data_IF_406911868511
#
_entry.id   IF_406911868511
#
_cell.length_a   1.000
_cell.length_b   1.000
_cell.length_c   1.000
_cell.angle_alpha   90.00
_cell.angle_beta   90.00
_cell.angle_gamma   90.00
#
_symmetry.space_group_name_H-M   'P 1'
#
loop_
_entity.id
_entity.type
_entity.pdbx_description
1 polymer ?
#
# COMPACT_ATOMS: atom_id res chain seq x y z
N UNK A 1 77.65 -9.08 -40.95
CA UNK A 1 76.83 -8.25 -40.96
C UNK A 1 75.67 -8.00 -40.80
N UNK A 2 74.88 -8.11 -39.06
CA UNK A 2 73.63 -8.31 -39.50
C UNK A 2 72.97 -7.10 -39.62
N UNK A 3 71.36 -7.19 -40.51
CA UNK A 3 70.13 -6.72 -40.08
C UNK A 3 68.93 -7.93 -39.70
N UNK A 4 68.19 -7.39 -39.77
CA UNK A 4 66.79 -7.62 -39.08
C UNK A 4 66.41 -8.40 -37.71
N UNK A 5 66.60 -7.93 -36.84
CA UNK A 5 65.88 -8.36 -35.71
C UNK A 5 64.72 -6.98 -35.01
N UNK A 6 65.28 -5.80 -35.45
CA UNK A 6 64.44 -4.30 -34.55
C UNK A 6 62.93 -4.23 -35.31
N UNK A 7 62.58 -4.58 -36.42
CA UNK A 7 61.61 -4.60 -37.24
C UNK A 7 60.19 -4.90 -36.84
N UNK A 8 60.46 -6.50 -36.22
CA UNK A 8 59.24 -7.11 -35.48
C UNK A 8 59.20 -6.30 -34.17
N UNK A 9 59.78 -6.11 -33.32
CA UNK A 9 59.93 -5.37 -32.05
C UNK A 9 58.91 -3.55 -32.04
N UNK A 10 59.29 -3.54 -33.33
CA UNK A 10 58.95 -2.09 -33.53
C UNK A 10 56.82 -2.08 -33.89
N UNK A 11 56.47 -3.15 -35.10
CA UNK A 11 55.31 -3.87 -35.01
C UNK A 11 54.70 -3.87 -33.76
N UNK A 12 55.28 -4.97 -33.25
CA UNK A 12 54.44 -5.47 -31.25
C UNK A 12 54.63 -4.27 -30.54
N UNK A 13 55.25 -3.43 -30.70
CA UNK A 13 54.90 -2.10 -29.52
C UNK A 13 54.01 -0.76 -29.60
N UNK A 14 53.89 -0.63 -31.62
CA UNK A 14 52.61 -0.13 -32.32
C UNK A 14 50.87 -0.52 -32.01
N UNK A 15 51.27 -1.94 -32.22
CA UNK A 15 50.23 -2.46 -31.83
C UNK A 15 49.37 -2.20 -30.39
N UNK A 16 50.78 -2.36 -29.14
CA UNK A 16 50.68 -2.47 -27.65
C UNK A 16 50.41 -1.09 -27.44
N UNK A 17 50.70 0.01 -28.08
CA UNK A 17 50.44 1.40 -27.49
C UNK A 17 48.82 2.09 -28.82
N UNK A 18 48.89 1.10 -29.71
CA UNK A 18 47.40 1.18 -30.54
C UNK A 18 46.44 0.81 -29.45
N UNK A 19 46.47 -0.19 -29.21
CA UNK A 19 45.62 -0.79 -27.75
C UNK A 19 45.13 -0.41 -26.65
N UNK A 20 46.22 0.03 -26.22
CA UNK A 20 46.46 1.39 -24.95
C UNK A 20 45.00 2.29 -24.90
N UNK A 21 45.67 2.65 -26.42
CA UNK A 21 45.21 4.05 -26.75
C UNK A 21 43.76 3.89 -27.21
N UNK A 22 43.31 2.88 -27.57
CA UNK A 22 41.82 2.62 -27.78
C UNK A 22 41.26 1.94 -25.98
N UNK A 23 41.74 1.50 -25.36
CA UNK A 23 41.30 1.07 -24.18
C UNK A 23 40.87 2.53 -23.38
N UNK A 24 42.15 3.79 -23.07
CA UNK A 24 41.91 4.94 -22.49
C UNK A 24 40.73 5.67 -23.26
N UNK A 25 40.57 5.85 -24.46
CA UNK A 25 39.85 6.14 -25.16
C UNK A 25 37.96 5.55 -24.93
N UNK A 26 38.09 4.48 -24.88
CA UNK A 26 36.58 3.68 -24.30
C UNK A 26 36.66 4.36 -22.77
N UNK A 27 37.27 4.28 -21.97
CA UNK A 27 36.99 4.46 -20.43
C UNK A 27 36.48 5.99 -20.63
N UNK A 28 37.84 7.17 -21.49
CA UNK A 28 37.36 8.60 -21.77
C UNK A 28 35.71 8.47 -21.94
N UNK A 29 35.35 7.64 -23.05
CA UNK A 29 33.57 7.79 -23.57
C UNK A 29 33.21 7.27 -22.68
N UNK A 30 33.02 6.14 -21.75
CA UNK A 30 32.30 5.75 -21.25
C UNK A 30 31.96 6.26 -20.00
N UNK A 31 32.95 7.29 -19.51
CA UNK A 31 33.08 7.91 -17.89
C UNK A 31 32.12 9.10 -18.60
N UNK A 32 32.78 9.72 -19.78
CA UNK A 32 32.22 11.03 -20.39
C UNK A 32 30.46 10.94 -20.41
N UNK A 33 30.14 9.36 -21.26
CA UNK A 33 28.75 9.01 -21.39
C UNK A 33 27.94 8.87 -19.37
N UNK A 34 28.80 8.16 -19.02
CA UNK A 34 27.96 8.23 -17.34
C UNK A 34 27.89 9.91 -16.88
N UNK A 35 28.80 10.82 -16.83
CA UNK A 35 29.05 11.88 -16.28
C UNK A 35 27.59 12.36 -16.98
N UNK A 36 27.28 12.60 -18.76
CA UNK A 36 26.09 12.91 -19.13
C UNK A 36 24.89 12.33 -18.52
N UNK A 37 24.98 11.74 -18.49
CA UNK A 37 23.71 10.29 -17.92
C UNK A 37 23.22 10.82 -16.42
N UNK A 38 24.33 11.01 -15.63
CA UNK A 38 24.46 11.58 -14.53
C UNK A 38 23.61 12.74 -14.34
N UNK A 39 24.28 13.55 -15.17
CA UNK A 39 23.44 14.84 -15.25
C UNK A 39 21.81 15.21 -15.40
N UNK A 40 21.80 14.56 -16.84
CA UNK A 40 20.61 14.32 -17.14
C UNK A 40 19.50 13.55 -15.83
N UNK A 41 19.73 12.77 -14.97
CA UNK A 41 18.93 11.93 -14.09
C UNK A 41 19.13 13.15 -13.25
N UNK A 42 20.13 13.62 -12.61
CA UNK A 42 20.05 14.79 -11.78
C UNK A 42 19.32 16.09 -11.73
N UNK A 43 18.71 16.25 -13.59
CA UNK A 43 18.07 17.67 -13.54
C UNK A 43 16.70 16.89 -13.23
N UNK A 44 16.48 15.34 -14.28
CA UNK A 44 14.62 15.04 -13.70
C UNK A 44 14.45 15.21 -12.30
N UNK A 45 15.29 14.22 -11.56
CA UNK A 45 15.18 14.75 -10.31
C UNK A 45 15.05 15.68 -9.33
N UNK A 46 15.61 16.71 -9.75
CA UNK A 46 15.64 18.19 -9.12
C UNK A 46 14.27 18.77 -9.50
N UNK A 47 13.69 18.34 -10.78
CA UNK A 47 12.59 18.61 -11.63
C UNK A 47 11.69 18.02 -10.53
N UNK A 48 11.36 16.64 -10.43
CA UNK A 48 10.70 16.06 -8.81
C UNK A 48 10.47 16.80 -7.88
N UNK A 49 11.84 16.91 -7.37
CA UNK A 49 12.27 17.49 -6.10
C UNK A 49 11.34 18.99 -6.20
N UNK A 50 11.40 19.47 -6.92
CA UNK A 50 10.68 21.14 -7.14
C UNK A 50 8.97 20.91 -7.00
N UNK A 51 8.49 19.92 -8.38
CA UNK A 51 7.05 19.17 -7.87
C UNK A 51 6.65 19.13 -6.92
N UNK A 52 7.62 18.18 -6.03
CA UNK A 52 7.35 17.37 -4.26
C UNK A 52 7.09 18.91 -3.70
N UNK A 53 8.24 19.49 -3.38
CA UNK A 53 8.20 20.62 -2.74
C UNK A 53 7.14 21.51 -2.64
N UNK A 54 6.60 22.36 -4.27
CA UNK A 54 5.54 22.93 -5.00
C UNK A 54 4.14 22.47 -4.16
N UNK A 55 3.70 20.85 -4.72
CA UNK A 55 2.87 20.62 -4.30
C UNK A 55 2.71 20.38 -2.59
N UNK A 56 3.56 20.18 -1.86
CA UNK A 56 3.90 19.76 -0.82
C UNK A 56 2.95 18.07 -0.33
N UNK A 57 2.83 17.38 -1.61
CA UNK A 57 2.24 16.37 -1.15
C UNK A 57 2.58 14.77 -0.66
N UNK A 58 2.67 14.95 0.69
CA UNK A 58 2.83 13.66 1.38
C UNK A 58 2.06 12.37 1.94
N UNK A 59 2.78 11.25 1.12
CA UNK A 59 1.35 10.06 1.40
C UNK A 59 0.99 9.89 2.64
N UNK A 60 -0.15 9.66 2.82
CA UNK A 60 -0.57 9.71 4.40
C UNK A 60 0.15 7.86 5.14
N UNK A 61 0.58 7.38 4.62
CA UNK A 61 1.35 6.13 4.39
C UNK A 61 2.48 6.63 4.95
N UNK A 62 3.76 5.25 5.67
CA UNK A 62 4.81 5.24 5.94
C UNK A 62 5.97 5.61 4.76
N UNK A 63 6.88 6.96 5.11
CA UNK A 63 7.39 7.47 4.18
C UNK A 63 9.05 7.81 4.88
N UNK A 64 10.04 7.84 3.64
CA UNK A 64 11.09 8.00 4.35
C UNK A 64 11.08 9.74 4.55
N UNK A 65 11.66 10.15 5.77
CA UNK A 65 12.49 11.37 6.18
C UNK A 65 13.95 11.48 6.01
N UNK A 66 14.65 12.37 5.35
CA UNK A 66 16.28 12.59 5.15
C UNK A 66 16.85 13.76 5.62
N UNK A 67 17.73 13.38 6.43
CA UNK A 67 18.49 14.39 7.30
C UNK A 67 19.44 14.65 6.38
N UNK A 68 19.73 15.69 5.37
CA UNK A 68 20.70 15.75 4.62
C UNK A 68 21.76 16.27 5.10
N UNK A 69 21.87 16.76 6.63
CA UNK A 69 23.11 17.16 7.44
C UNK A 69 23.98 15.96 7.48
N UNK A 70 23.25 14.64 7.90
CA UNK A 70 23.64 13.13 8.55
C UNK A 70 23.96 12.56 7.01
N UNK A 71 22.95 13.01 5.88
CA UNK A 71 23.37 12.26 5.26
C UNK A 71 24.84 12.35 4.29
N UNK A 72 25.78 11.41 3.80
CA UNK A 72 27.15 10.62 3.38
C UNK A 72 27.06 10.95 1.60
N UNK A 73 25.93 10.91 1.08
CA UNK A 73 26.08 10.66 -0.26
C UNK A 73 25.86 9.32 -0.94
N UNK A 74 25.64 8.29 -0.20
CA UNK A 74 26.07 6.89 -0.80
C UNK A 74 24.97 6.43 -1.82
N UNK A 75 24.20 6.93 -2.13
CA UNK A 75 23.41 6.44 -3.05
C UNK A 75 22.51 4.86 -2.58
N UNK A 76 22.89 4.26 -1.70
CA UNK A 76 22.56 3.15 -1.52
C UNK A 76 20.97 2.58 -0.90
N UNK A 77 20.10 3.69 -0.49
CA UNK A 77 18.97 4.16 -0.28
C UNK A 77 18.09 4.31 -1.31
N UNK A 78 18.65 4.71 -2.70
CA UNK A 78 18.24 5.25 -3.84
C UNK A 78 18.28 3.21 -4.46
N UNK A 79 19.28 2.87 -4.90
CA UNK A 79 19.61 1.51 -5.10
C UNK A 79 18.67 0.52 -4.01
N UNK A 80 18.69 1.15 -3.12
CA UNK A 80 17.43 0.10 -2.49
C UNK A 80 15.58 -0.07 -2.47
N UNK A 81 15.15 0.99 -3.31
CA UNK A 81 14.20 1.28 -3.65
C UNK A 81 13.45 0.41 -4.50
N UNK A 82 12.39 0.11 -4.41
CA UNK A 82 11.55 -1.06 -5.54
C UNK A 82 10.95 -0.31 -6.36
N UNK A 83 10.78 1.26 -6.14
CA UNK A 83 9.93 2.42 -7.17
C UNK A 83 10.86 3.25 -7.70
N UNK A 84 12.37 2.67 -7.67
CA UNK A 84 13.31 3.89 -8.50
C UNK A 84 13.16 5.04 -8.36
N UNK A 85 12.04 5.71 -7.85
CA UNK A 85 11.74 7.36 -8.01
C UNK A 85 11.48 7.90 -7.03
N UNK A 86 11.12 7.05 -5.92
CA UNK A 86 10.92 8.24 -3.80
C UNK A 86 11.94 8.89 -3.78
N UNK A 87 13.33 8.25 -3.83
CA UNK A 87 14.53 9.24 -2.95
C UNK A 87 15.82 8.90 -4.97
N UNK A 88 16.08 10.32 -4.83
CA UNK A 88 17.19 10.40 -5.58
C UNK A 88 18.90 11.45 -4.94
N UNK A 89 19.77 11.22 -5.52
CA UNK A 89 21.06 11.84 -4.84
C UNK A 89 21.14 13.23 -5.75
N UNK A 90 21.11 14.08 -4.91
CA UNK A 90 20.80 15.83 -5.31
C UNK A 90 22.04 16.35 -4.79
N UNK A 91 22.67 17.16 -5.63
CA UNK A 91 24.33 17.66 -4.91
C UNK A 91 25.05 16.83 -3.83
N UNK A 92 25.01 15.17 -4.06
CA UNK A 92 25.78 14.44 -3.23
C UNK A 92 25.24 14.12 -2.25
N UNK A 93 23.93 14.26 -1.76
CA UNK A 93 23.07 14.12 -0.78
C UNK A 93 21.51 13.74 -0.99
N UNK A 94 21.30 12.53 -0.62
CA UNK A 94 19.78 12.15 -0.94
C UNK A 94 18.32 12.98 -0.29
N UNK A 95 17.58 13.07 -1.71
CA UNK A 95 16.53 13.41 -0.93
C UNK A 95 15.50 12.54 -1.82
N UNK A 96 13.87 13.13 -1.20
CA UNK A 96 12.76 12.53 -1.07
C UNK A 96 12.65 13.04 -2.16
N UNK A 97 12.15 12.73 -3.77
CA UNK A 97 11.76 13.24 -4.86
C UNK A 97 10.54 13.10 -5.24
N UNK A 98 9.88 12.00 -5.00
CA UNK A 98 8.48 11.43 -5.38
C UNK A 98 8.02 10.74 -3.88
N UNK A 99 7.92 11.41 -2.97
CA UNK A 99 7.37 11.03 -1.64
C UNK A 99 5.81 10.37 -2.24
N UNK A 100 4.66 10.45 -2.98
CA UNK A 100 3.38 9.94 -2.72
C UNK A 100 3.56 8.42 -3.44
N UNK A 101 4.62 8.32 -4.46
CA UNK A 101 5.22 6.83 -4.92
C UNK A 101 5.82 5.81 -4.00
N UNK A 102 5.72 6.60 -2.92
CA UNK A 102 6.12 5.68 -1.13
C UNK A 102 5.32 4.55 -0.82
N UNK A 103 5.71 3.13 -1.21
CA UNK A 103 5.04 2.34 -0.52
C UNK A 103 5.13 1.91 0.81
N UNK A 104 5.51 2.53 1.56
CA UNK A 104 6.27 2.52 3.07
C UNK A 104 7.02 0.72 3.17
N UNK A 105 7.66 0.13 2.43
CA UNK A 105 8.61 -1.25 2.51
C UNK A 105 10.02 -0.79 3.43
N UNK A 106 10.38 0.52 3.52
CA UNK A 106 11.34 0.60 4.06
C UNK A 106 12.47 0.72 4.12
N UNK A 107 13.02 -0.04 3.57
CA UNK A 107 14.60 -0.32 2.81
C UNK A 107 15.45 0.34 2.91
N UNK A 108 15.08 1.75 2.05
CA UNK A 108 16.07 2.91 2.62
C UNK A 108 16.54 3.12 3.98
N UNK A 109 15.40 2.64 5.04
CA UNK A 109 16.31 3.21 6.31
C UNK A 109 17.14 1.98 6.30
N UNK A 110 17.27 0.71 6.38
CA UNK A 110 17.92 0.06 5.98
C UNK A 110 19.43 -0.06 5.64
N UNK A 111 19.62 0.37 4.39
CA UNK A 111 20.54 1.10 3.42
C UNK A 111 21.48 1.82 3.80
N UNK A 112 20.57 2.70 4.75
CA UNK A 112 21.69 4.00 4.91
C UNK A 112 22.60 3.66 6.27
N UNK A 113 24.16 4.01 6.04
CA UNK A 113 24.93 3.63 6.28
C UNK A 113 25.47 4.68 7.60
N UNK A 114 24.65 5.70 7.61
CA UNK A 114 24.57 6.35 8.88
C UNK A 114 23.67 7.15 9.33
N UNK A 115 22.41 6.61 9.38
CA UNK A 115 21.38 6.53 10.24
C UNK A 115 20.17 8.01 9.79
N UNK A 116 20.40 8.42 8.31
CA UNK A 116 20.30 9.88 7.88
C UNK A 116 18.59 9.65 7.33
N UNK A 117 18.47 8.45 7.52
CA UNK A 117 16.61 8.28 7.04
C UNK A 117 16.15 7.95 8.40
N UNK A 118 14.52 8.50 8.53
CA UNK A 118 13.59 8.08 9.31
C UNK A 118 12.43 7.69 8.88
N UNK A 119 11.60 6.67 9.83
CA UNK A 119 10.39 6.83 8.88
C UNK A 119 9.23 7.28 9.70
N UNK A 120 8.28 8.33 8.71
CA UNK A 120 7.33 8.99 9.39
C UNK A 120 6.24 8.52 9.29
N UNK A 121 5.18 8.47 9.91
CA UNK A 121 3.81 8.69 9.20
C UNK A 121 2.24 9.68 9.49
N UNK A 122 1.85 9.65 8.52
CA UNK A 122 0.83 11.04 8.51
C UNK A 122 1.57 12.33 8.05
N UNK A 123 0.83 13.25 8.18
CA UNK A 123 1.92 14.60 8.30
C UNK A 123 1.02 15.99 9.11
N UNK A 124 1.91 17.15 8.80
CA UNK A 124 0.98 18.07 9.84
C UNK A 124 -0.50 18.28 9.33
N UNK A 125 -0.90 18.39 7.72
CA UNK A 125 -2.38 18.07 7.93
C UNK A 125 -3.37 17.62 8.10
N UNK A 126 -3.01 16.13 7.97
CA UNK A 126 -3.55 14.77 8.36
C UNK A 126 -2.43 13.84 9.24
N UNK A 127 -3.52 13.48 10.55
CA UNK A 127 -2.97 12.49 11.23
C UNK A 127 -3.30 11.23 10.58
N UNK A 128 -2.42 10.02 11.16
CA UNK A 128 -3.12 8.68 11.19
C UNK A 128 -2.76 7.74 12.43
N UNK A 129 -3.83 7.33 12.51
CA UNK A 129 -3.91 6.27 13.61
C UNK A 129 -3.49 5.28 13.87
N UNK A 130 -2.48 5.06 14.63
CA UNK A 130 -1.75 3.30 14.75
C UNK A 130 -2.08 3.09 16.21
N UNK A 131 -2.64 1.33 15.82
CA UNK A 131 -2.67 1.04 17.56
C UNK A 131 -0.74 0.57 17.92
N UNK A 132 -1.32 1.14 19.76
CA UNK A 132 0.54 0.39 20.18
C UNK A 132 0.33 -1.11 19.81
N UNK A 133 1.22 -1.77 19.44
CA UNK A 133 1.86 -2.46 19.68
C UNK A 133 3.63 -2.84 20.00
N UNK A 134 3.54 -3.74 20.90
CA UNK A 134 4.94 -3.94 20.65
C UNK A 134 6.01 -5.01 19.95
N UNK A 135 7.15 -5.29 20.25
CA UNK A 135 7.97 -6.14 19.52
C UNK A 135 6.99 -7.53 19.35
N UNK A 136 6.18 -8.07 19.87
CA UNK A 136 5.81 -9.09 19.86
C UNK A 136 4.36 -8.90 19.48
N UNK A 137 3.93 -7.99 18.75
CA UNK A 137 2.96 -7.29 17.86
C UNK A 137 1.68 -7.40 18.97
N UNK A 138 1.96 -7.42 20.29
CA UNK A 138 1.08 -7.48 21.06
C UNK A 138 0.64 -6.59 21.36
N UNK A 139 -0.80 -6.07 21.40
CA UNK A 139 -1.39 -4.30 22.31
C UNK A 139 -1.02 -4.38 24.07
N UNK A 140 -1.39 -2.99 24.04
CA UNK A 140 -1.65 -2.95 25.35
C UNK A 140 -2.73 -4.12 26.55
N UNK A 141 -3.56 -4.50 25.96
CA UNK A 141 -4.02 -5.54 25.82
C UNK A 141 -3.67 -6.93 26.17
N UNK A 142 -3.09 -7.45 26.97
CA UNK A 142 -2.36 -8.73 27.03
C UNK A 142 -3.54 -9.80 26.40
N UNK A 143 -2.74 -10.53 25.21
CA UNK A 143 -3.12 -12.04 24.75
C UNK A 143 -4.14 -11.25 23.28
N UNK A 144 -4.51 -9.70 23.25
CA UNK A 144 -4.38 -9.12 21.62
C UNK A 144 -3.63 -8.82 21.10
N UNK A 145 -3.61 -9.03 19.62
CA UNK A 145 -1.91 -8.74 18.32
C UNK A 145 -2.82 -8.03 17.34
N UNK A 146 -2.30 -7.21 17.02
CA UNK A 146 -2.58 -6.45 15.69
C UNK A 146 -1.03 -6.79 14.86
N UNK A 147 -1.68 -7.22 13.10
CA UNK A 147 -1.00 -7.24 12.34
C UNK A 147 -1.17 -7.04 10.77
N UNK A 148 0.04 -6.39 10.29
CA UNK A 148 -0.55 -6.36 8.96
C UNK A 148 -0.68 -4.99 8.82
N UNK A 149 -1.28 -4.33 7.68
CA UNK A 149 -1.43 -2.78 7.20
C UNK A 149 -1.60 -2.13 8.65
N UNK A 150 -2.66 -3.16 9.29
CA UNK A 150 -2.88 -2.32 11.09
C UNK A 150 -2.14 -1.93 11.55
N UNK A 151 -0.64 -2.03 11.91
CA UNK A 151 0.52 -1.77 12.12
C UNK A 151 1.34 -0.29 11.55
N UNK A 152 0.95 0.00 10.57
CA UNK A 152 1.15 1.08 9.42
C UNK A 152 2.06 0.71 8.62
N UNK A 153 2.78 -0.50 8.28
CA UNK A 153 3.03 -1.38 7.17
C UNK A 153 2.19 -1.34 5.86
N UNK A 154 1.64 -0.98 4.89
CA UNK A 154 1.52 -1.52 4.02
C UNK A 154 2.14 -2.65 3.21
N UNK A 155 1.57 -3.16 2.41
CA UNK A 155 2.44 -4.41 1.42
C UNK A 155 2.34 -6.09 2.01
N UNK A 156 1.72 -7.02 1.13
CA UNK A 156 1.58 -8.53 1.27
C UNK A 156 2.86 -9.23 1.71
N UNK A 157 4.19 -8.71 1.67
CA UNK A 157 5.08 -9.04 1.62
C UNK A 157 5.50 -8.86 3.84
N UNK A 158 5.36 -7.38 4.00
CA UNK A 158 4.99 -7.01 5.68
C UNK A 158 4.23 -7.63 6.17
N UNK A 159 3.05 -7.79 5.72
CA UNK A 159 1.71 -8.54 6.54
C UNK A 159 1.90 -10.01 6.60
N UNK A 160 2.50 -10.58 5.98
CA UNK A 160 2.92 -11.97 5.90
C UNK A 160 3.56 -12.16 7.02
N UNK A 161 4.67 -11.28 6.81
CA UNK A 161 5.97 -11.30 7.51
C UNK A 161 5.98 -11.27 8.83
N UNK A 162 5.36 -9.85 9.58
CA UNK A 162 4.29 -9.94 10.65
C UNK A 162 3.95 -10.39 11.09
N UNK A 163 2.39 -11.22 10.34
CA UNK A 163 2.07 -12.17 11.14
C UNK A 163 2.39 -13.24 11.69
N UNK A 164 3.49 -14.00 10.77
CA UNK A 164 4.37 -15.31 11.00
C UNK A 164 5.27 -14.82 11.92
N UNK A 165 5.85 -13.57 12.36
CA UNK A 165 6.39 -13.34 13.54
C UNK A 165 6.04 -13.21 14.63
N UNK A 166 4.38 -12.61 14.82
CA UNK A 166 3.41 -12.15 15.71
C UNK A 166 3.14 -13.65 16.06
N UNK A 167 3.09 -14.86 15.79
CA UNK A 167 2.46 -15.99 15.87
C UNK A 167 3.55 -16.66 16.41
N UNK A 168 4.78 -16.69 16.09
CA UNK A 168 6.08 -17.38 16.54
C UNK A 168 6.63 -16.62 18.11
N UNK A 169 6.17 -15.37 18.17
CA UNK A 169 5.94 -14.96 19.55
C UNK A 169 4.96 -15.53 20.48
N UNK A 170 3.79 -15.28 20.39
CA UNK A 170 2.50 -15.52 21.32
C UNK A 170 2.62 -17.80 20.85
N UNK A 171 3.19 -18.14 20.60
CA UNK A 171 3.49 -19.77 20.69
C UNK A 171 3.72 -19.99 21.95
N UNK A 172 4.90 -19.62 22.63
CA UNK A 172 5.14 -19.89 23.95
C UNK A 172 4.08 -19.73 25.45
N UNK A 173 3.82 -18.49 24.77
CA UNK A 173 2.38 -18.02 25.73
C UNK A 173 1.37 -18.64 25.80
N UNK A 174 1.19 -19.72 25.02
CA UNK A 174 -0.31 -20.35 24.34
C UNK A 174 -0.94 -21.23 25.60
N UNK A 175 -1.97 -20.98 25.77
CA UNK A 175 -2.50 -22.08 27.15
C UNK A 175 -2.67 -23.62 26.31
N UNK A 176 -3.03 -24.61 26.76
CA UNK A 176 -3.12 -26.04 26.22
C UNK A 176 -4.70 -25.66 25.93
N UNK A 177 -4.75 -26.60 24.73
CA UNK A 177 -6.06 -26.57 24.34
C UNK A 177 -6.95 -27.02 25.41
N UNK A 178 -8.66 -26.61 25.62
CA UNK A 178 -9.41 -26.09 26.32
C UNK A 178 -10.60 -26.71 25.95
N UNK A 179 -11.83 -27.02 26.34
CA UNK A 179 -13.33 -27.58 25.74
C UNK A 179 -13.99 -26.41 26.07
N UNK A 180 -14.24 -25.90 24.27
CA UNK A 180 -15.40 -24.85 24.30
C UNK A 180 -14.40 -22.90 24.41
N UNK A 181 -12.79 -23.36 24.14
CA UNK A 181 -12.29 -22.11 23.94
C UNK A 181 -11.30 -22.59 23.12
N UNK A 182 -11.22 -21.50 22.08
CA UNK A 182 -10.13 -21.66 21.22
C UNK A 182 -8.60 -21.08 21.80
N UNK A 183 -7.98 -21.68 21.16
CA UNK A 183 -6.45 -21.06 21.31
C UNK A 183 -5.90 -19.48 20.96
N UNK A 184 -6.49 -19.69 19.76
CA UNK A 184 -6.17 -18.00 18.58
C UNK A 184 -7.55 -18.21 17.90
N UNK A 185 -8.09 -16.96 17.66
CA UNK A 185 -8.91 -16.42 16.77
C UNK A 185 -8.15 -15.35 15.52
N UNK A 186 -8.33 -15.48 15.00
CA UNK A 186 -7.81 -14.72 13.51
C UNK A 186 -8.94 -14.03 13.23
N UNK A 187 -8.57 -12.57 12.98
CA UNK A 187 -9.68 -11.57 12.40
C UNK A 187 -9.10 -10.92 11.15
N UNK A 188 -9.68 -11.51 9.92
CA UNK A 188 -9.64 -11.25 8.44
C UNK A 188 -8.76 -12.26 7.67
N UNK A 189 -8.99 -12.44 6.54
CA UNK A 189 -8.21 -13.57 5.78
C UNK A 189 -7.63 -12.90 4.52
N UNK A 190 -7.03 -12.15 4.67
CA UNK A 190 -5.93 -11.26 3.53
C UNK A 190 -4.86 -12.01 3.96
N UNK A 191 -3.59 -11.39 3.13
CA UNK A 191 -2.75 -12.20 3.06
C UNK A 191 -1.83 -11.88 4.98
N UNK A 192 -1.89 -11.32 5.68
CA UNK A 192 -1.28 -11.34 7.37
C UNK A 192 -2.37 -12.63 8.10
N UNK A 193 -3.38 -12.50 7.90
CA UNK A 193 -4.38 -13.82 8.30
C UNK A 193 -4.14 -14.73 7.94
N UNK A 194 -4.24 -15.14 7.06
CA UNK A 194 -4.02 -16.42 5.39
C UNK A 194 -2.72 -16.69 6.39
N UNK A 195 -1.49 -15.72 6.55
CA UNK A 195 -0.12 -16.24 7.30
C UNK A 195 -0.27 -16.85 8.54
N UNK A 196 -1.05 -16.10 9.45
CA UNK A 196 -0.88 -16.21 10.85
C UNK A 196 -2.13 -17.68 10.86
N UNK A 197 -2.97 -18.32 9.91
CA UNK A 197 -3.68 -19.14 9.82
C UNK A 197 -2.77 -20.56 9.93
N UNK A 198 -1.82 -20.49 8.72
CA UNK A 198 -1.37 -21.64 8.56
C UNK A 198 -0.26 -21.77 9.23
N UNK A 199 0.48 -20.80 10.02
CA UNK A 199 1.23 -21.02 11.19
C UNK A 199 0.67 -21.25 12.23
N UNK A 200 -0.50 -21.30 12.56
CA UNK A 200 -1.25 -21.81 13.69
C UNK A 200 -1.33 -23.11 13.67
N UNK A 201 -1.77 -23.88 12.34
CA UNK A 201 -2.10 -24.96 11.23
C UNK A 201 -0.71 -25.74 12.00
N UNK A 202 0.42 -25.59 11.20
CA UNK A 202 2.36 -25.74 11.73
C UNK A 202 1.82 -26.10 12.90
N UNK A 203 1.88 -25.37 13.51
CA UNK A 203 1.56 -25.86 15.39
C UNK A 203 1.07 -26.43 15.93
N UNK A 204 -0.12 -26.87 15.37
CA UNK A 204 -1.24 -28.07 15.53
C UNK A 204 -2.33 -26.93 16.39
N UNK A 205 -2.46 -25.66 16.90
CA UNK A 205 -3.46 -25.41 17.53
C UNK A 205 -5.23 -24.92 17.25
N UNK A 206 -5.58 -25.11 18.08
CA UNK A 206 -7.00 -25.02 17.93
C UNK A 206 -7.36 -24.00 17.84
N UNK A 207 -8.08 -23.42 16.60
CA UNK A 207 -8.06 -21.95 16.06
C UNK A 207 -9.12 -21.76 15.48
N UNK A 208 -9.80 -20.78 15.13
CA UNK A 208 -10.29 -19.98 14.09
C UNK A 208 -10.56 -18.93 13.60
N UNK A 209 -10.02 -19.16 11.86
CA UNK A 209 -10.42 -17.25 10.97
C UNK A 209 -11.58 -17.23 10.71
N UNK A 210 -11.55 -15.88 10.75
CA UNK A 210 -13.10 -15.64 10.39
C UNK A 210 -12.81 -14.15 9.52
N UNK A 211 -13.65 -14.08 8.78
CA UNK A 211 -13.28 -12.93 7.42
C UNK A 211 -15.29 -12.31 7.11
N UNK A 212 -15.05 -11.07 6.90
CA UNK A 212 -16.73 -10.32 6.59
C UNK A 212 -16.81 -10.70 5.17
N UNK A 213 -15.80 -10.84 4.70
CA UNK A 213 -16.46 -10.99 3.10
C UNK A 213 -15.40 -12.69 2.36
N UNK A 214 -14.45 -12.46 1.87
CA UNK A 214 -14.22 -13.74 1.21
C UNK A 214 -12.56 -13.88 1.41
N UNK A 215 -11.33 -14.23 0.92
CA UNK A 215 -10.14 -14.57 0.95
C UNK A 215 -9.68 -13.49 0.13
N UNK A 216 -7.98 -13.02 0.65
CA UNK A 216 -7.66 -12.04 0.15
C UNK A 216 -7.89 -10.94 0.29
N UNK A 217 -8.92 -10.53 1.25
CA UNK A 217 -8.47 -9.06 1.79
C UNK A 217 -8.73 -7.67 0.69
N UNK A 218 -8.13 -7.19 1.20
CA UNK A 218 -7.98 -5.47 0.23
C UNK A 218 -7.94 -6.13 -1.17
N UNK A 219 -6.95 -6.98 -1.49
CA UNK A 219 -6.76 -7.23 -3.36
C UNK A 219 -8.07 -7.65 -3.92
N UNK A 220 -8.91 -8.90 -2.82
CA UNK A 220 -10.44 -9.07 -3.68
C UNK A 220 -11.23 -8.05 -4.14
N UNK A 221 -11.00 -6.74 -3.64
CA UNK A 221 -11.44 -5.22 -3.74
C UNK A 221 -10.94 -4.72 -5.14
N UNK A 222 -10.14 -4.75 -5.30
CA UNK A 222 -9.46 -3.68 -6.54
C UNK A 222 -10.29 -3.98 -7.83
N UNK A 223 -10.03 -3.56 -8.68
CA UNK A 223 -10.37 -3.75 -10.49
C UNK A 223 -10.03 -5.30 -10.78
N UNK A 224 -11.05 -5.11 -11.66
CA UNK A 224 -10.10 -6.68 -12.67
C UNK A 224 -9.09 -6.27 -13.27
N UNK A 225 -8.23 -7.03 -13.40
CA UNK A 225 -6.80 -7.06 -14.37
C UNK A 225 -6.00 -6.11 -13.59
N UNK A 226 -6.05 -5.38 -12.32
CA UNK A 226 -5.31 -4.45 -11.51
C UNK A 226 -4.26 -5.31 -11.58
N UNK A 227 -2.72 -4.87 -11.72
CA UNK A 227 -1.59 -5.09 -11.53
C UNK A 227 -1.21 -5.06 -9.69
N UNK A 228 -0.53 -6.22 -9.18
CA UNK A 228 0.14 -5.80 -7.59
C UNK A 228 1.43 -6.68 -7.71
N UNK A 229 2.00 -5.62 -6.32
CA UNK A 229 3.58 -6.14 -6.33
C UNK A 229 3.37 -6.63 -5.17
N UNK A 230 3.98 -7.54 -4.93
CA UNK A 230 5.03 -8.04 -3.74
C UNK A 230 6.62 -8.96 -3.76
N UNK A 231 6.87 -8.95 -3.07
CA UNK A 231 8.30 -9.46 -2.34
C UNK A 231 7.97 -10.86 -2.61
N UNK A 232 8.85 -11.57 -2.72
CA UNK A 232 8.99 -13.32 -2.50
C UNK A 232 8.91 -13.71 -0.94
N UNK A 233 7.95 -14.30 -0.27
CA UNK A 233 7.53 -14.79 1.10
C UNK A 233 7.65 -16.76 0.79
N UNK A 234 8.04 -16.85 2.00
CA UNK A 234 7.09 -18.30 2.33
C UNK A 234 6.43 -18.41 3.06
N UNK A 235 5.75 -19.35 3.05
CA UNK A 235 4.73 -19.47 3.51
C UNK A 235 4.71 -20.81 4.07
N UNK A 236 4.33 -21.52 5.84
CA UNK A 236 4.01 -22.19 6.36
C UNK A 236 3.34 -23.49 5.09
N UNK A 237 3.45 -24.47 5.13
CA UNK A 237 2.70 -25.82 4.74
C UNK A 237 2.45 -25.31 3.43
N UNK A 238 2.88 -24.82 2.96
CA UNK A 238 2.69 -24.46 1.23
C UNK A 238 3.84 -24.17 0.53
N UNK A 239 4.91 -23.52 0.86
CA UNK A 239 6.70 -23.37 0.54
C UNK A 239 6.82 -21.51 0.11
N UNK A 240 7.62 -21.53 -0.44
CA UNK A 240 7.78 -20.12 -1.29
C UNK A 240 7.67 -19.81 -2.40
N UNK A 241 6.69 -18.19 -2.21
CA UNK A 241 5.60 -17.41 -3.07
C UNK A 241 6.84 -16.79 -3.85
N UNK A 242 7.37 -17.34 -4.94
CA UNK A 242 8.17 -16.02 -5.98
C UNK A 242 6.98 -15.25 -6.63
N UNK A 243 6.16 -14.18 -6.15
CA UNK A 243 5.76 -13.17 -6.81
C UNK A 243 6.60 -11.90 -6.84
N UNK A 244 6.46 -11.43 -8.13
CA UNK A 244 7.05 -10.09 -8.00
C UNK A 244 5.56 -8.91 -8.69
N UNK A 245 5.44 -8.64 -10.09
CA UNK A 245 4.44 -8.08 -10.42
C UNK A 245 3.37 -9.46 -10.49
N UNK A 246 2.06 -9.16 -10.55
CA UNK A 246 0.83 -10.21 -10.76
C UNK A 246 -0.47 -9.33 -10.79
N UNK A 247 -1.40 -9.90 -11.82
CA UNK A 247 -2.56 -9.62 -12.02
C UNK A 247 -3.61 -10.13 -10.44
N UNK A 248 -4.55 -9.05 -10.01
CA UNK A 248 -5.43 -9.50 -9.19
C UNK A 248 -5.79 -11.15 -9.18
N UNK A 249 -6.37 -11.26 -10.04
CA UNK A 249 -7.10 -12.82 -10.05
C UNK A 249 -6.06 -13.68 -9.93
N UNK A 250 -4.86 -14.18 -10.39
CA UNK A 250 -4.24 -15.02 -10.39
C UNK A 250 -3.29 -14.79 -8.97
N UNK A 251 -3.11 -13.59 -8.55
CA UNK A 251 -3.44 -13.58 -7.14
C UNK A 251 -4.52 -14.18 -6.10
N UNK A 252 -5.48 -14.15 -6.36
CA UNK A 252 -6.56 -14.65 -5.74
C UNK A 252 -6.95 -16.23 -5.83
N UNK A 253 -6.29 -16.85 -6.97
CA UNK A 253 -6.12 -18.22 -7.18
C UNK A 253 -4.34 -18.98 -6.68
N UNK A 254 -4.08 -18.08 -6.39
CA UNK A 254 -2.99 -18.42 -5.50
C UNK A 254 -3.47 -18.86 -3.92
N UNK A 255 -4.14 -17.60 -2.76
CA UNK A 255 -5.22 -18.07 -2.12
C UNK A 255 -5.67 -19.24 -1.62
N UNK A 256 -6.63 -19.39 -2.83
CA UNK A 256 -7.57 -19.97 -3.05
C UNK A 256 -6.84 -21.57 -3.33
N UNK A 257 -5.39 -21.60 -4.32
CA UNK A 257 -5.14 -22.91 -3.93
C UNK A 257 -4.02 -23.61 -2.52
N UNK A 258 -3.49 -22.36 -1.95
CA UNK A 258 -3.46 -22.41 -0.43
C UNK A 258 -4.57 -22.88 0.56
N UNK A 259 -5.85 -22.82 0.60
CA UNK A 259 -6.59 -23.06 1.06
C UNK A 259 -7.02 -24.86 0.79
N UNK A 260 -7.16 -24.96 -1.02
CA UNK A 260 -7.33 -26.05 -1.08
C UNK A 260 -6.41 -26.93 -0.50
N UNK A 261 -4.99 -26.93 -0.93
CA UNK A 261 -3.77 -27.63 -0.61
C UNK A 261 -3.49 -27.84 0.76
N UNK A 262 -3.71 -27.30 1.78
CA UNK A 262 -3.56 -27.17 2.89
C UNK A 262 -5.28 -27.34 4.09
N UNK A 263 -5.88 -27.67 3.60
CA UNK A 263 -7.25 -27.67 4.15
C UNK A 263 -7.79 -27.05 4.99
N UNK A 264 -7.28 -25.36 5.25
CA UNK A 264 -7.47 -24.13 5.93
C UNK A 264 -9.13 -23.84 5.97
N UNK A 265 -9.60 -23.86 6.65
CA UNK A 265 -10.83 -23.53 7.09
C UNK A 265 -10.73 -22.09 7.36
N UNK A 266 -12.11 -21.31 6.79
CA UNK A 266 -12.33 -19.81 6.96
C UNK A 266 -13.76 -19.69 7.28
N UNK A 267 -13.89 -18.91 8.03
CA UNK A 267 -15.63 -18.91 8.03
C UNK A 267 -15.84 -16.99 7.65
N UNK A 268 -16.08 -17.44 6.57
CA UNK A 268 -16.40 -16.26 5.48
C UNK A 268 -17.63 -15.38 6.19
N UNK A 269 -17.62 -14.63 5.10
CA UNK A 269 -19.61 -13.62 4.98
C UNK A 269 -19.53 -13.55 6.67
N UNK A 270 -18.78 -13.63 8.22
CA UNK A 270 -19.20 -13.29 9.10
C UNK A 270 -18.18 -12.04 9.13
N UNK A 271 -18.94 -11.18 9.75
CA UNK A 271 -18.11 -9.65 10.64
C UNK A 271 -17.51 -10.23 12.31
N UNK A 272 -16.46 -9.79 12.23
CA UNK A 272 -16.43 -9.32 14.15
C UNK A 272 -16.96 -8.34 14.16
N UNK A 273 -17.67 -7.99 15.18
CA UNK A 273 -17.99 -7.18 15.82
C UNK A 273 -17.74 -6.38 17.16
N UNK A 274 -17.09 -7.15 17.60
CA UNK A 274 -16.25 -6.80 19.11
C UNK A 274 -15.37 -7.88 19.48
N UNK A 275 -14.39 -7.24 20.70
CA UNK A 275 -13.43 -7.92 20.86
C UNK A 275 -13.43 -7.96 22.50
N UNK A 276 -13.93 -8.96 23.44
CA UNK A 276 -13.75 -8.19 24.71
C UNK A 276 -12.94 -8.96 25.62
N UNK A 277 -12.29 -8.58 26.72
CA UNK A 277 -11.21 -9.51 27.77
C UNK A 277 -12.19 -9.46 28.83
N UNK A 278 -12.39 -11.08 29.22
CA UNK A 278 -13.01 -11.59 30.86
C UNK A 278 -11.99 -11.59 31.79
N UNK A 279 -12.62 -11.61 32.61
CA UNK A 279 -11.85 -11.78 33.99
C UNK A 279 -10.58 -12.84 34.05
N UNK A 280 -11.03 -14.30 33.40
CA UNK A 280 -10.52 -15.61 33.39
C UNK A 280 -8.99 -14.96 32.61
N UNK A 281 -8.41 -14.30 31.53
CA UNK A 281 -7.56 -14.12 30.93
C UNK A 281 -8.03 -14.23 29.27
N UNK A 282 -9.49 -14.93 29.27
CA UNK A 282 -9.64 -15.15 27.85
C UNK A 282 -10.34 -14.24 26.90
N UNK A 283 -10.88 -13.72 25.51
CA UNK A 283 -11.64 -12.80 25.04
C UNK A 283 -13.39 -13.88 24.93
N UNK A 284 -14.13 -12.73 24.59
CA UNK A 284 -15.19 -13.23 23.88
C UNK A 284 -14.96 -12.52 22.96
N UNK A 285 -14.95 -13.24 21.75
CA UNK A 285 -15.09 -12.55 20.40
C UNK A 285 -16.69 -12.77 19.59
N UNK A 286 -17.48 -11.42 19.32
CA UNK A 286 -18.64 -11.19 19.20
C UNK A 286 -18.75 -11.24 17.40
N UNK A 287 -19.52 -12.26 16.92
CA UNK A 287 -19.89 -12.48 15.39
C UNK A 287 -21.07 -11.85 14.95
N UNK A 288 -21.25 -11.49 14.08
CA UNK A 288 -22.22 -10.96 12.45
C UNK A 288 -23.44 -12.29 12.82
N UNK A 289 -24.26 -12.31 13.48
CA UNK A 289 -25.43 -13.46 12.63
C UNK A 289 -24.63 -15.43 13.66
N UNK A 290 -23.82 -15.34 14.42
CA UNK A 290 -23.54 -16.34 14.79
C UNK A 290 -23.04 -16.39 16.38
N UNK A 291 -22.86 -17.50 17.30
CA UNK A 291 -22.80 -17.00 18.49
C UNK A 291 -21.60 -16.30 18.80
N UNK A 292 -21.17 -16.05 20.06
CA UNK A 292 -19.67 -15.55 20.29
C UNK A 292 -19.14 -16.73 20.78
N UNK A 293 -17.55 -16.50 20.00
CA UNK A 293 -16.43 -17.40 20.30
C UNK A 293 -15.31 -17.40 21.69
N UNK A 294 -15.60 -18.39 22.63
CA UNK A 294 -14.32 -17.56 23.46
C UNK A 294 -12.65 -18.33 22.61
N UNK A 295 -11.91 -17.53 23.22
CA UNK A 295 -10.32 -17.70 23.08
C UNK A 295 -9.35 -16.99 23.82
N UNK A 296 -8.32 -17.86 24.22
CA UNK A 296 -7.41 -17.49 24.56
C UNK A 296 -6.63 -16.12 24.26
N UNK A 297 -6.02 -16.34 22.93
CA UNK A 297 -5.62 -15.15 22.41
C UNK A 297 -6.47 -14.51 20.78
N UNK A 298 -6.19 -13.22 20.47
CA UNK A 298 -6.57 -12.75 19.33
C UNK A 298 -5.58 -12.10 18.51
N UNK A 299 -5.76 -12.58 16.79
CA UNK A 299 -4.70 -11.86 16.15
C UNK A 299 -5.85 -10.44 15.23
N UNK A 300 -5.91 -9.56 15.24
CA UNK A 300 -6.53 -9.06 14.59
C UNK A 300 -5.50 -8.57 13.32
N UNK A 301 -6.13 -9.00 12.17
CA UNK A 301 -5.34 -9.08 10.85
C UNK A 301 -6.06 -8.29 9.69
N UNK A 302 -7.32 -7.84 10.14
CA UNK A 302 -8.20 -7.05 9.09
C UNK A 302 -7.84 -5.81 8.30
N UNK A 303 -6.39 -5.38 8.46
CA UNK A 303 -6.24 -4.24 7.27
C UNK A 303 -6.32 -2.46 8.08
N UNK A 304 -6.40 -2.06 7.05
CA UNK A 304 -6.85 -0.61 7.12
C UNK A 304 -7.74 -0.13 6.01
N UNK A 305 -7.91 -0.44 4.62
CA UNK A 305 -9.05 -0.12 4.12
C UNK A 305 -10.60 -0.38 4.35
N UNK A 306 -10.27 -0.94 5.84
CA UNK A 306 -12.08 -0.50 6.84
C UNK A 306 -12.90 -0.85 5.57
N UNK A 307 -14.25 -0.39 6.08
CA UNK A 307 -15.84 0.22 5.63
C UNK A 307 -15.43 1.41 4.79
N UNK A 308 -16.09 1.38 3.44
CA UNK A 308 -16.08 2.71 2.59
C UNK A 308 -16.69 3.63 3.55
N UNK A 309 -15.82 5.14 3.27
CA UNK A 309 -16.87 6.53 4.27
C UNK A 309 -18.25 6.76 3.64
N UNK A 310 -19.13 6.94 4.12
CA UNK A 310 -20.43 7.32 3.60
C UNK A 310 -20.21 8.91 3.45
N UNK A 311 -21.24 9.40 2.61
CA UNK A 311 -21.48 10.43 2.38
C UNK A 311 -22.38 10.86 3.23
N UNK A 312 -23.16 10.20 3.68
CA UNK A 312 -24.43 10.63 4.59
C UNK A 312 -25.16 11.91 3.86
N UNK A 313 -25.73 11.28 2.61
CA UNK A 313 -26.74 11.89 2.02
C UNK A 313 -27.80 11.45 1.34
N UNK A 314 -28.92 12.19 1.23
CA UNK A 314 -30.24 11.05 0.82
C UNK A 314 -29.98 10.85 -0.16
N UNK A 315 -30.25 9.36 -0.61
CA UNK A 315 -30.19 9.04 -1.93
C UNK A 315 -29.22 7.50 -1.57
N UNK A 316 -28.08 7.94 -1.33
CA UNK A 316 -26.92 7.22 -1.22
C UNK A 316 -26.87 5.40 -0.95
N UNK A 317 -28.45 5.32 -0.36
CA UNK A 317 -28.59 3.66 -0.45
C UNK A 317 -29.16 3.68 -1.51
N UNK A 318 -29.50 4.06 -2.93
CA UNK A 318 -29.88 3.43 -3.63
C UNK A 318 -28.91 2.57 -4.74
N UNK A 319 -29.59 1.45 -5.41
CA UNK A 319 -28.66 0.69 -5.99
C UNK A 319 -27.73 0.64 -7.05
N UNK A 320 -27.47 2.31 -7.66
CA UNK A 320 -27.04 3.13 -8.13
C UNK A 320 -25.54 3.58 -7.64
N UNK A 321 -25.57 3.49 -6.33
CA UNK A 321 -24.52 4.33 -5.67
C UNK A 321 -23.29 3.16 -5.25
N UNK A 322 -22.40 3.15 -5.69
CA UNK A 322 -21.38 1.78 -5.54
C UNK A 322 -20.06 2.25 -5.29
N UNK A 323 -19.30 1.48 -4.14
CA UNK A 323 -17.98 1.99 -3.26
C UNK A 323 -17.17 1.56 -3.67
N UNK A 324 -17.27 0.45 -4.86
CA UNK A 324 -15.73 -0.25 -6.14
C UNK A 324 -16.19 -0.03 -7.19
N UNK A 325 -15.26 0.12 -8.09
CA UNK A 325 -15.47 -0.38 -9.11
C UNK A 325 -14.77 -1.88 -9.17
N UNK A 326 -15.60 -2.67 -10.46
CA UNK A 326 -14.77 -4.32 -10.41
C UNK A 326 -14.92 -3.79 -11.65
N UNK A 327 -15.80 -3.61 -12.74
CA UNK A 327 -15.69 -3.53 -14.48
C UNK A 327 -15.84 -2.13 -15.03
N UNK A 328 -15.42 -1.56 -15.57
CA UNK A 328 -15.42 -0.27 -15.99
C UNK A 328 -16.18 -0.39 -17.23
N UNK A 329 -16.08 -1.58 -17.85
CA UNK A 329 -16.96 -1.87 -19.37
C UNK A 329 -18.14 -1.88 -19.22
N UNK A 330 -18.54 -1.99 -18.00
CA UNK A 330 -20.20 -1.99 -17.83
C UNK A 330 -20.65 -0.86 -17.64
N UNK A 331 -20.20 0.35 -17.35
CA UNK A 331 -20.53 1.91 -17.24
C UNK A 331 -20.19 2.29 -18.86
N UNK A 332 -20.32 1.42 -20.14
CA UNK A 332 -20.45 2.17 -21.05
C UNK A 332 -21.52 2.81 -21.70
N UNK A 333 -21.53 4.00 -22.11
CA UNK A 333 -22.83 4.88 -22.71
C UNK A 333 -23.42 5.25 -21.44
N UNK A 334 -22.97 5.54 -19.69
CA UNK A 334 -23.80 5.93 -18.73
C UNK A 334 -23.35 6.96 -18.72
N UNK A 335 -23.99 8.07 -17.75
CA UNK A 335 -23.72 9.33 -17.18
C UNK A 335 -23.17 8.70 -15.91
N UNK A 336 -22.21 8.75 -15.54
CA UNK A 336 -21.34 8.72 -14.54
C UNK A 336 -21.01 9.49 -13.86
N UNK A 337 -21.30 9.72 -12.06
CA UNK A 337 -20.43 10.80 -11.60
C UNK A 337 -19.68 10.21 -10.21
N UNK A 338 -18.46 10.32 -10.28
CA UNK A 338 -17.14 9.65 -9.35
C UNK A 338 -16.79 10.65 -8.30
N UNK A 339 -17.15 10.06 -7.04
CA UNK A 339 -16.60 11.07 -6.15
C UNK A 339 -15.97 10.98 -5.39
N UNK A 340 -14.48 11.79 -5.01
CA UNK A 340 -12.98 11.91 -4.18
C UNK A 340 -11.85 12.50 -5.69
N UNK A 341 -11.00 12.87 -4.83
CA UNK A 341 -9.53 13.24 -5.58
C UNK A 341 -8.70 12.33 -4.80
N UNK A 342 -8.62 11.05 -4.51
CA UNK A 342 -7.60 10.57 -4.09
C UNK A 342 -6.97 9.08 -5.31
N UNK A 343 -5.91 8.63 -5.07
CA UNK A 343 -5.72 7.47 -6.36
C UNK A 343 -7.13 6.50 -6.87
N UNK A 344 -7.85 6.12 -5.58
CA UNK A 344 -8.80 5.75 -6.40
C UNK A 344 -9.92 6.34 -6.97
N UNK A 345 -9.90 7.33 -6.91
CA UNK A 345 -10.91 8.05 -7.22
C UNK A 345 -10.17 8.55 -9.07
N UNK A 346 -9.03 8.60 -8.69
CA UNK A 346 -8.51 9.45 -10.30
C UNK A 346 -8.49 7.83 -11.07
N UNK A 347 -8.33 6.88 -10.64
CA UNK A 347 -8.37 5.52 -11.66
C UNK A 347 -9.35 5.50 -11.93
N UNK A 348 -9.99 5.49 -11.08
CA UNK A 348 -11.25 4.90 -11.49
C UNK A 348 -12.12 5.51 -12.76
N UNK A 349 -11.79 7.44 -12.30
CA UNK A 349 -12.41 8.36 -13.59
C UNK A 349 -11.81 7.94 -14.74
N UNK A 350 -10.28 7.86 -14.68
CA UNK A 350 -9.64 7.63 -16.19
C UNK A 350 -10.09 6.27 -16.75
N UNK A 351 -10.43 4.78 -15.66
CA UNK A 351 -10.82 3.53 -16.61
C UNK A 351 -12.33 3.69 -17.25
N UNK A 352 -12.99 4.42 -16.27
CA UNK A 352 -14.39 4.50 -16.76
C UNK A 352 -14.87 5.38 -17.98
N UNK A 353 -14.04 6.58 -18.16
CA UNK A 353 -13.70 7.40 -19.44
C UNK A 353 -13.45 6.48 -20.82
N UNK A 354 -12.15 5.86 -20.25
CA UNK A 354 -11.61 4.75 -21.60
C UNK A 354 -12.25 3.86 -21.77
N UNK A 355 -13.55 3.19 -20.95
CA UNK A 355 -14.85 2.28 -21.29
C UNK A 355 -15.94 2.74 -21.67
N UNK A 356 -15.57 4.09 -22.08
CA UNK A 356 -16.83 5.13 -22.81
C UNK A 356 -18.09 5.34 -21.75
N UNK A 357 -17.53 5.68 -20.40
CA UNK A 357 -18.20 6.80 -19.44
C UNK A 357 -18.09 8.14 -19.63
N UNK A 358 -19.79 8.58 -19.88
CA UNK A 358 -19.63 10.03 -19.88
C UNK A 358 -19.29 10.22 -18.10
N UNK A 359 -18.06 10.78 -17.99
CA UNK A 359 -17.39 10.91 -16.49
C UNK A 359 -17.66 12.05 -15.98
N UNK A 360 -18.50 12.56 -14.69
CA UNK A 360 -18.05 13.82 -14.11
C UNK A 360 -17.30 13.03 -12.71
N UNK A 361 -15.94 14.07 -12.53
CA UNK A 361 -15.41 14.03 -11.52
C UNK A 361 -16.13 15.13 -10.26
N UNK A 362 -16.57 14.78 -9.11
CA UNK A 362 -16.76 16.03 -8.18
C UNK A 362 -15.66 15.50 -7.12
N UNK A 363 -15.09 16.23 -6.73
CA UNK A 363 -14.08 16.57 -5.83
C UNK A 363 -14.61 17.92 -4.75
N UNK A 364 -13.77 17.61 -3.34
CA UNK A 364 -14.49 19.29 -2.30
C UNK A 364 -12.93 19.83 -2.14
N UNK A 365 -11.78 19.76 -2.93
CA UNK A 365 -10.30 20.17 -3.53
C UNK A 365 -10.33 20.79 -4.41
N UNK A 366 -9.87 21.77 -5.01
CA UNK A 366 -9.33 22.37 -5.93
C UNK A 366 -7.79 21.66 -7.04
N UNK A 367 -7.19 20.89 -6.01
CA UNK A 367 -6.03 20.39 -6.91
C UNK A 367 -6.02 18.72 -6.56
N UNK A 368 -5.54 17.96 -7.19
CA UNK A 368 -5.20 16.37 -6.66
C UNK A 368 -3.84 15.78 -6.09
N UNK A 369 -3.19 17.00 -5.58
CA UNK A 369 -1.91 17.34 -4.88
C UNK A 369 -1.68 15.63 -3.80
N UNK A 370 -2.96 15.17 -3.49
CA UNK A 370 -2.93 14.08 -3.01
C UNK A 370 -2.24 12.84 -3.21
N UNK A 371 -2.53 12.89 -4.52
CA UNK A 371 -2.61 11.68 -5.31
C UNK A 371 -1.22 11.18 -6.43
N UNK A 372 -0.86 10.13 -6.42
CA UNK A 372 0.32 10.09 -7.00
C UNK A 372 0.39 10.26 -8.39
N UNK A 373 1.81 11.03 -8.85
CA UNK A 373 2.25 12.12 -9.63
C UNK A 373 1.60 11.39 -11.18
N UNK A 374 2.35 9.86 -11.19
CA UNK A 374 1.23 9.00 -12.37
C UNK A 374 0.03 9.45 -12.38
N UNK A 375 -0.62 8.87 -11.53
CA UNK A 375 -2.45 9.30 -11.60
C UNK A 375 -2.94 10.66 -11.61
N UNK A 376 -2.24 12.00 -11.31
CA UNK A 376 -2.72 13.15 -11.17
C UNK A 376 -2.20 13.31 -13.23
N UNK A 377 -0.87 13.13 -13.26
CA UNK A 377 -0.94 13.43 -15.22
C UNK A 377 -1.57 12.50 -16.01
N UNK A 378 -2.81 11.23 -15.76
CA UNK A 378 -3.03 10.87 -15.96
C UNK A 378 -4.52 11.68 -16.34
N UNK A 379 -5.35 11.94 -15.17
CA UNK A 379 -6.46 12.51 -15.27
C UNK A 379 -6.17 13.74 -15.56
N UNK A 380 -5.43 14.62 -15.45
CA UNK A 380 -5.41 15.74 -15.84
C UNK A 380 -5.24 16.09 -17.48
N UNK A 381 -4.38 15.08 -18.05
CA UNK A 381 -4.77 14.43 -19.55
C UNK A 381 -5.84 14.44 -20.08
N UNK A 382 -6.76 13.62 -18.97
CA UNK A 382 -8.03 13.14 -19.45
C UNK A 382 -8.94 14.08 -19.31
N UNK A 383 -9.32 14.87 -18.42
CA UNK A 383 -9.83 16.29 -18.47
C UNK A 383 -9.23 17.74 -19.61
N UNK A 384 -8.36 17.91 -19.79
CA UNK A 384 -8.09 18.19 -20.96
C UNK A 384 -8.21 18.49 -22.48
N UNK A 385 -8.25 16.78 -22.41
CA UNK A 385 -8.80 15.87 -23.72
C UNK A 385 -10.23 15.48 -23.51
N UNK A 386 -11.22 16.38 -22.62
CA UNK A 386 -12.89 16.55 -22.71
C UNK A 386 -12.98 15.10 -22.34
N UNK A 387 -12.24 14.15 -22.17
CA UNK A 387 -13.05 12.57 -21.15
C UNK A 387 -13.21 12.46 -20.21
N UNK A 388 -13.00 13.45 -19.16
CA UNK A 388 -13.62 13.58 -17.96
C UNK A 388 -14.09 14.98 -17.27
N UNK A 389 -15.37 15.54 -17.71
CA UNK A 389 -15.68 16.77 -16.83
C UNK A 389 -15.16 16.65 -15.10
N UNK A 390 -14.26 18.18 -15.12
CA UNK A 390 -14.13 18.16 -13.57
C UNK A 390 -14.96 19.11 -12.61
N UNK A 391 -15.50 18.46 -11.45
CA UNK A 391 -16.15 19.70 -10.76
C UNK A 391 -15.21 20.16 -9.53
N UNK A 392 -14.00 21.09 -9.30
CA UNK A 392 -13.81 21.26 -8.42
C UNK A 392 -14.36 21.78 -7.16
N UNK A 393 -14.05 21.86 -5.51
CA UNK A 393 -14.65 22.36 -4.67
C UNK A 393 -16.33 22.42 -4.51
N UNK A 394 -16.63 21.08 -5.12
CA UNK A 394 -17.46 20.95 -5.41
C UNK A 394 -18.21 19.39 -4.21
N UNK A 395 -19.30 19.31 -3.64
CA UNK A 395 -19.78 18.46 -3.07
C UNK A 395 -21.28 17.66 -3.43
N UNK A 396 -21.34 16.76 -3.81
CA UNK A 396 -22.64 15.79 -3.59
C UNK A 396 -23.91 15.88 -2.25
N UNK A 397 -24.52 16.49 -2.35
CA UNK A 397 -26.17 16.51 -1.73
C UNK A 397 -26.99 15.62 -1.88
N UNK A 398 -27.37 15.36 -2.89
CA UNK A 398 -28.74 14.67 -2.92
C UNK A 398 -28.55 13.31 -4.28
N UNK A 399 -28.99 12.69 -4.00
CA UNK A 399 -28.97 11.58 -5.21
C UNK A 399 -30.53 11.05 -5.14
N UNK A 400 -31.07 11.28 -6.68
CA UNK A 400 -32.30 10.43 -6.99
C UNK A 400 -32.09 9.26 -8.21
N UNK A 401 -32.98 8.56 -8.07
CA UNK A 401 -32.91 7.67 -9.10
C UNK A 401 -32.54 8.26 -11.17
N UNK A 402 -32.32 9.56 -11.18
CA UNK A 402 -31.86 10.01 -12.45
C UNK A 402 -31.15 11.29 -12.48
N UNK A 403 -30.92 11.68 -11.37
CA UNK A 403 -30.12 12.71 -11.57
C UNK A 403 -29.44 13.22 -9.74
N UNK A 404 -28.35 13.76 -9.95
CA UNK A 404 -27.58 14.40 -8.32
C UNK A 404 -28.00 15.53 -8.57
N UNK A 405 -27.88 16.26 -7.44
CA UNK A 405 -27.55 17.34 -6.40
C UNK A 405 -25.86 17.57 -6.33
N UNK A 406 -25.73 18.69 -6.78
CA UNK A 406 -24.58 19.20 -6.09
C UNK A 406 -24.47 20.49 -5.62
N UNK A 407 -23.47 20.82 -4.59
CA UNK A 407 -22.81 22.25 -4.48
C UNK A 407 -21.88 22.33 -5.09
N UNK A 408 -21.47 23.41 -5.72
CA UNK A 408 -20.40 23.99 -6.43
C UNK A 408 -20.30 25.44 -6.32
N UNK A 409 -18.73 26.18 -6.04
CA UNK A 409 -18.77 27.06 -5.82
C UNK A 409 -19.84 28.30 -6.58
N UNK A 410 -20.17 27.98 -7.82
CA UNK A 410 -21.10 28.73 -8.83
C UNK A 410 -22.60 28.78 -8.12
N UNK A 411 -22.82 27.70 -7.42
CA UNK A 411 -24.53 27.68 -6.49
C UNK A 411 -24.60 26.50 -6.74
N UNK A 412 -26.05 25.80 -6.46
CA UNK A 412 -26.41 24.20 -6.61
C UNK A 412 -26.07 24.33 -8.33
N UNK A 413 -26.04 23.02 -8.38
CA UNK A 413 -25.83 22.04 -9.74
C UNK A 413 -26.43 21.06 -9.74
N UNK A 414 -27.65 20.82 -10.59
CA UNK A 414 -28.04 19.26 -11.08
C UNK A 414 -27.85 18.89 -11.85
N UNK A 415 -27.32 17.33 -11.99
CA UNK A 415 -26.66 16.86 -13.24
C UNK A 415 -27.44 15.33 -13.28
N UNK A 416 -28.02 14.92 -14.77
CA UNK A 416 -28.52 13.98 -14.88
C UNK A 416 -27.45 12.92 -14.42
N UNK A 417 -27.76 11.47 -14.25
CA UNK A 417 -27.20 10.45 -13.41
C UNK A 417 -27.52 9.29 -13.68
N UNK A 418 -26.69 8.46 -14.28
CA UNK A 418 -26.91 6.68 -14.17
C UNK A 418 -26.66 5.75 -12.89
N UNK A 419 -25.31 6.11 -12.91
CA UNK A 419 -24.34 5.58 -11.61
C UNK A 419 -23.55 6.86 -10.92
N UNK A 420 -23.31 6.20 -9.49
CA UNK A 420 -22.35 7.15 -8.84
C UNK A 420 -21.63 6.17 -8.22
N UNK A 421 -20.29 6.49 -8.32
CA UNK A 421 -19.13 6.10 -7.58
C UNK A 421 -18.33 7.01 -6.67
N UNK A 422 -18.28 6.29 -5.40
CA UNK A 422 -17.80 7.04 -4.26
C UNK A 422 -16.54 6.47 -3.68
N UNK A 423 -15.32 6.94 -3.52
CA UNK A 423 -14.14 6.43 -3.39
C UNK A 423 -13.50 8.09 -2.56
N UNK A 424 -14.49 8.10 -1.25
CA UNK A 424 -13.98 8.93 -0.40
C UNK A 424 -13.33 8.56 0.57
N UNK A 425 -12.53 7.96 0.20
CA UNK A 425 -11.79 6.65 1.54
C UNK A 425 -12.17 5.75 2.39
N UNK A 426 -11.60 5.31 3.04
CA UNK A 426 -11.72 4.18 4.58
C UNK A 426 -11.67 4.87 5.48
N UNK A 427 -12.77 4.50 6.48
CA UNK A 427 -13.24 4.42 7.65
C UNK A 427 -11.91 3.84 8.35
N UNK A 428 -10.88 4.10 9.75
CA UNK A 428 -10.23 3.09 10.27
C UNK A 428 -11.01 2.55 11.04
N UNK A 429 -10.37 0.57 11.26
CA UNK A 429 -11.14 0.77 12.66
C UNK A 429 -10.80 1.24 14.16
N UNK A 430 -10.60 2.07 14.25
CA UNK A 430 -10.17 2.85 15.43
C UNK A 430 -11.20 2.94 16.63
N UNK A 431 -12.53 2.99 16.00
CA UNK A 431 -13.60 3.41 17.17
C UNK A 431 -13.21 1.27 17.86
N UNK A 432 -13.70 0.44 16.85
CA UNK A 432 -13.34 -1.28 17.61
C UNK A 432 -12.25 -1.10 18.14
N UNK A 433 -11.03 -0.85 17.75
CA UNK A 433 -9.58 -1.03 18.53
C UNK A 433 -9.94 -0.35 19.95
N UNK A 434 -10.30 0.80 20.12
CA UNK A 434 -10.59 1.42 21.21
C UNK A 434 -11.84 0.88 21.83
N UNK A 435 -12.74 0.42 21.85
CA UNK A 435 -13.58 -0.46 22.23
C UNK A 435 -13.34 -1.90 22.94
N UNK A 436 -11.97 -2.60 22.21
CA UNK A 436 -11.66 -3.94 22.50
C UNK A 436 -10.48 -2.98 23.31
N UNK A 437 -10.30 -1.77 24.00
CA UNK A 437 -9.29 -1.87 24.92
C UNK A 437 -8.21 -1.15 24.34
N UNK A 438 -7.98 -0.75 22.90
CA UNK A 438 -6.46 -0.79 22.52
C UNK A 438 -6.13 0.33 22.65
N UNK A 439 -5.12 1.24 22.95
CA UNK A 439 -4.26 2.29 22.69
C UNK A 439 -4.17 2.60 21.41
N UNK A 440 -4.14 3.53 20.87
CA UNK A 440 -4.38 3.96 19.50
C UNK A 440 -3.65 5.56 19.22
N UNK A 441 -2.58 5.56 18.88
CA UNK A 441 -2.07 7.21 18.40
C UNK A 441 -2.12 7.48 17.18
N UNK A 442 -2.17 8.89 17.47
CA UNK A 442 -2.31 9.49 16.15
C UNK A 442 -0.82 10.03 15.96
N UNK A 443 -0.55 9.92 14.22
CA UNK A 443 0.76 10.15 14.30
C UNK A 443 0.42 11.36 12.74
N UNK A 444 1.31 12.94 13.16
CA UNK A 444 1.23 13.87 12.37
C UNK A 444 2.66 14.05 11.53
N UNK A 445 3.27 12.97 11.54
CA UNK A 445 4.25 13.24 10.30
C UNK A 445 5.56 13.04 11.70
N UNK A 446 5.54 12.95 12.74
CA UNK A 446 6.68 12.38 14.14
C UNK A 446 7.31 10.76 13.39
N UNK A 447 8.46 10.73 13.29
CA UNK A 447 8.98 9.34 13.48
C UNK A 447 7.93 8.21 14.25
N UNK A 448 7.88 7.23 13.21
CA UNK A 448 8.08 6.27 13.44
C UNK A 448 8.52 4.77 13.31
N UNK A 449 9.02 4.17 14.23
CA UNK A 449 9.14 2.82 14.27
C UNK A 449 8.26 1.96 14.38
N UNK A 450 7.82 0.94 13.29
CA UNK A 450 7.46 -0.10 13.22
C UNK A 450 7.53 -1.30 14.29
N UNK A 451 7.06 -1.91 14.90
CA UNK A 451 7.66 -3.02 16.16
C UNK A 451 8.59 -3.84 15.69
N UNK A 452 9.03 -4.12 14.82
CA UNK A 452 9.97 -5.22 14.51
C UNK A 452 11.21 -4.77 13.97
N UNK A 453 11.66 -2.69 13.99
CA UNK A 453 12.42 -1.99 13.60
C UNK A 453 13.18 -1.51 14.30
#
# INVERSE_FOLDING_TARGET
MLPCATTEVAVGLEIVVGLGVLAILLVVVVSAAGMVMGMARESVARADLADAMASGALPPSLHPRVDVGKCMGSGTCVDACPENDVLAVIDGRAHVVNPTACIGHGECLRACPVDAITLVLGNDQRGVDIPFVDKAFQTNVPGLYVVGELGGMGLIYNATTQALQCMEALLPSLPPASDGVKQVVIVGAGPAGLAASLKAMEAGLDFLTVDQESLGGTVLQFPRHKLVMTKPVVLPLYGPLKIGEIRKEELLEIWRDIVAKTGLQVMEETRVLGVTPLEDGTFEVALQGAKPVRTHRVVLAMGRRGTPRKLGVAGEALGKVVYRLLEPERYAGTRTLVVGGGDSALEAAVALAEAGAEVTLSYRGDDFGRAKKKNRTKIEAAIEGGKVRFLPNSQLVFISDDDVNLTTPEGPLELPNDYVLVFAGGVLPTKFLTEAGVQVDTYTGQAYAPANR
#
